data_IF_783022094120
#
_entry.id   IF_783022094120
#
_cell.length_a   1.000
_cell.length_b   1.000
_cell.length_c   1.000
_cell.angle_alpha   90.00
_cell.angle_beta   90.00
_cell.angle_gamma   90.00
#
_symmetry.space_group_name_H-M   'P 1'
#
loop_
_entity.id
_entity.type
_entity.pdbx_description
1 polymer ?
#
# COMPACT_ATOMS: atom_id res chain seq x y z
N UNK A 1 0.94 -1.42 -16.72
CA UNK A 1 -0.44 -0.37 -17.61
C UNK A 1 0.28 0.76 -18.33
N UNK A 2 1.37 0.85 -18.61
CA UNK A 2 2.30 1.51 -19.25
C UNK A 2 1.60 1.47 -20.86
N UNK A 3 1.26 0.87 -21.64
CA UNK A 3 1.22 0.83 -22.72
C UNK A 3 -0.44 1.25 -22.99
N UNK A 4 -1.18 1.34 -22.00
CA UNK A 4 -2.67 1.58 -22.07
C UNK A 4 -2.86 3.65 -21.50
N UNK A 5 -1.90 4.11 -21.28
CA UNK A 5 -1.44 5.32 -21.08
C UNK A 5 -1.94 6.87 -21.87
N UNK A 6 -2.46 6.01 -23.08
CA UNK A 6 -2.97 7.28 -23.83
C UNK A 6 -4.76 6.73 -23.79
N UNK A 7 -4.80 5.95 -23.07
CA UNK A 7 -6.08 5.62 -23.23
C UNK A 7 -7.28 5.80 -22.09
N UNK A 8 -7.39 7.38 -22.17
CA UNK A 8 -7.70 7.52 -20.59
C UNK A 8 -9.20 7.05 -19.93
N UNK A 9 -10.20 6.79 -21.11
CA UNK A 9 -11.12 6.05 -20.81
C UNK A 9 -11.15 4.86 -20.20
N UNK A 10 -9.84 4.10 -20.23
CA UNK A 10 -9.63 2.62 -19.57
C UNK A 10 -9.44 3.17 -18.22
N UNK A 11 -8.29 3.58 -18.03
CA UNK A 11 -7.96 4.13 -16.47
C UNK A 11 -8.88 4.64 -15.71
N UNK A 12 -9.74 5.69 -16.30
CA UNK A 12 -11.07 5.85 -15.86
C UNK A 12 -12.16 4.99 -14.89
N UNK A 13 -12.26 4.08 -15.67
CA UNK A 13 -13.19 2.84 -15.78
C UNK A 13 -12.40 1.84 -14.34
N UNK A 14 -11.20 1.53 -14.53
CA UNK A 14 -10.49 1.32 -13.47
C UNK A 14 -10.31 1.72 -11.77
N UNK A 15 -10.29 3.06 -12.03
CA UNK A 15 -10.19 3.89 -10.81
C UNK A 15 -11.48 3.62 -9.83
N UNK A 16 -12.25 3.60 -9.95
CA UNK A 16 -13.30 3.09 -8.93
C UNK A 16 -13.66 1.37 -8.60
N UNK A 17 -13.38 0.82 -10.05
CA UNK A 17 -13.48 -0.39 -9.78
C UNK A 17 -11.96 -1.48 -8.33
N UNK A 18 -10.71 -0.17 -8.64
CA UNK A 18 -9.58 -0.20 -7.89
C UNK A 18 -10.15 0.14 -6.48
N UNK A 19 -10.59 0.81 -6.26
CA UNK A 19 -11.22 1.79 -4.56
C UNK A 19 -11.91 0.92 -4.13
N UNK A 20 -12.82 0.90 -5.03
CA UNK A 20 -14.17 -0.48 -4.45
C UNK A 20 -13.76 -1.90 -4.00
N UNK A 21 -12.66 -2.10 -4.80
CA UNK A 21 -12.20 -3.45 -4.66
C UNK A 21 -11.16 -4.18 -3.44
N UNK A 22 -10.69 -2.52 -2.98
CA UNK A 22 -9.68 -2.86 -1.88
C UNK A 22 -9.98 -1.43 -0.59
N UNK A 23 -9.55 -0.48 -0.61
CA UNK A 23 -9.58 0.29 0.32
C UNK A 23 -10.95 0.79 0.62
N UNK A 24 -12.12 0.95 -0.04
CA UNK A 24 -13.90 1.28 0.20
C UNK A 24 -14.57 -0.06 -0.25
N UNK A 25 -13.94 -1.29 0.10
CA UNK A 25 -14.56 -2.54 0.57
C UNK A 25 -15.68 -2.32 1.37
N UNK A 26 -15.34 -1.85 2.77
CA UNK A 26 -16.20 -2.17 3.97
C UNK A 26 -17.55 -0.75 3.20
N UNK A 27 -17.22 0.07 3.12
CA UNK A 27 -17.95 0.90 2.72
C UNK A 27 -19.25 0.86 1.25
N UNK A 28 -18.52 0.10 0.28
CA UNK A 28 -19.33 -0.67 -0.66
C UNK A 28 -20.25 -1.50 0.11
N UNK A 29 -19.44 -2.58 0.63
CA UNK A 29 -20.72 -3.18 1.46
C UNK A 29 -21.71 -2.94 2.26
N UNK A 30 -21.55 -1.44 2.95
CA UNK A 30 -22.17 -0.87 3.89
C UNK A 30 -23.10 -0.39 3.36
N UNK A 31 -23.13 0.08 1.95
CA UNK A 31 -24.38 0.98 0.81
C UNK A 31 -25.03 0.14 0.15
N UNK A 32 -24.24 -0.91 -0.27
CA UNK A 32 -25.17 -2.32 -0.97
C UNK A 32 -26.12 -3.10 0.19
N UNK A 33 -25.58 -3.43 1.43
CA UNK A 33 -26.51 -3.27 2.73
C UNK A 33 -27.97 -2.61 2.82
N UNK A 34 -27.48 -1.31 2.50
CA UNK A 34 -28.55 -0.02 2.98
C UNK A 34 -29.60 -0.03 1.74
N UNK A 35 -28.67 -0.27 0.34
CA UNK A 35 -29.94 -0.17 -0.16
C UNK A 35 -30.45 -1.30 -0.77
N UNK A 36 -29.99 -2.68 -0.03
CA UNK A 36 -31.19 -3.81 -0.12
C UNK A 36 -32.14 -3.29 1.01
N UNK A 37 -31.71 -2.69 2.23
CA UNK A 37 -32.91 -2.50 3.29
C UNK A 37 -33.70 -1.77 2.67
N UNK A 38 -33.21 -1.01 1.55
CA UNK A 38 -34.27 0.35 1.28
C UNK A 38 -35.08 -0.59 0.25
N UNK A 39 -34.88 -1.45 -0.38
CA UNK A 39 -36.05 -2.10 -1.33
C UNK A 39 -36.58 -3.44 -0.68
N UNK A 40 -35.99 -4.12 0.06
CA UNK A 40 -36.35 -4.94 0.73
C UNK A 40 -36.20 -4.87 1.94
N UNK A 41 -37.27 -4.05 2.63
CA UNK A 41 -37.74 -4.48 4.12
C UNK A 41 -37.60 -5.53 5.13
N UNK A 42 -36.51 -6.30 4.73
CA UNK A 42 -36.70 -7.50 5.63
C UNK A 42 -35.99 -7.18 7.13
N UNK A 43 -36.88 -8.19 8.19
CA UNK A 43 -35.95 -8.07 9.55
C UNK A 43 -34.32 -8.72 9.47
N UNK A 44 -34.00 -8.77 9.09
CA UNK A 44 -32.48 -9.48 9.20
C UNK A 44 -31.86 -8.81 8.72
N UNK A 45 -32.25 -8.15 7.38
CA UNK A 45 -31.05 -6.50 6.80
C UNK A 45 -30.74 -5.52 7.80
N UNK A 46 -32.27 -5.05 8.97
CA UNK A 46 -31.86 -4.35 9.98
C UNK A 46 -31.37 -4.67 11.11
N UNK A 47 -31.29 -6.05 11.71
CA UNK A 47 -30.64 -6.63 12.04
C UNK A 47 -29.09 -6.50 12.00
N UNK A 48 -28.93 -6.96 10.36
CA UNK A 48 -27.24 -6.59 10.31
C UNK A 48 -26.77 -5.29 10.34
N UNK A 49 -27.33 -4.33 9.93
CA UNK A 49 -27.02 -3.01 9.96
C UNK A 49 -26.93 -2.31 11.41
N UNK A 50 -27.62 -2.82 12.16
CA UNK A 50 -27.71 -2.48 13.80
C UNK A 50 -26.78 -2.83 14.67
N UNK A 51 -26.29 -4.28 14.25
CA UNK A 51 -25.75 -5.01 15.01
C UNK A 51 -24.48 -5.54 14.21
N UNK A 52 -23.64 -4.35 13.31
CA UNK A 52 -22.25 -4.61 12.46
C UNK A 52 -21.40 -4.80 13.80
N UNK A 53 -21.33 -4.80 15.06
CA UNK A 53 -20.63 -5.15 16.39
C UNK A 53 -20.49 -5.93 16.88
N UNK A 54 -21.72 -6.91 16.58
CA UNK A 54 -21.52 -8.34 17.12
C UNK A 54 -21.63 -9.52 16.28
N UNK A 55 -21.61 -8.98 15.02
CA UNK A 55 -21.41 -9.95 13.94
C UNK A 55 -19.65 -10.18 13.75
N UNK A 56 -19.00 -9.43 14.57
CA UNK A 56 -17.76 -9.70 14.16
C UNK A 56 -17.04 -9.77 12.66
N UNK A 57 -17.80 -9.31 11.73
CA UNK A 57 -17.31 -9.27 11.06
C UNK A 57 -16.33 -7.88 10.21
N UNK A 58 -14.74 -7.98 10.23
CA UNK A 58 -14.01 -6.96 10.14
C UNK A 58 -14.37 -5.92 9.30
N UNK A 59 -14.89 -6.51 7.79
CA UNK A 59 -15.30 -5.39 7.03
C UNK A 59 -16.42 -5.00 6.89
N UNK A 60 -17.32 -5.22 7.85
CA UNK A 60 -18.76 -4.49 7.99
C UNK A 60 -18.64 -3.53 9.12
N UNK A 61 -18.37 -2.67 8.63
CA UNK A 61 -17.83 -1.35 9.23
C UNK A 61 -19.23 -0.23 9.92
N UNK A 62 -19.78 0.08 11.07
CA UNK A 62 -20.29 1.19 11.42
C UNK A 62 -20.64 2.23 10.36
N UNK A 63 -22.27 2.65 10.14
CA UNK A 63 -21.91 3.72 8.78
C UNK A 63 -21.47 4.85 8.78
N UNK A 64 -20.72 5.63 10.27
CA UNK A 64 -20.27 6.62 10.60
C UNK A 64 -18.81 6.47 10.43
N UNK A 65 -18.18 5.19 11.23
CA UNK A 65 -16.86 4.79 10.52
C UNK A 65 -16.51 4.58 9.02
N UNK A 66 -17.66 4.02 8.17
CA UNK A 66 -17.80 4.27 6.78
C UNK A 66 -17.30 5.23 6.21
N UNK A 67 -18.11 5.98 6.60
CA UNK A 67 -18.23 7.92 5.76
C UNK A 67 -16.78 8.51 6.17
N UNK A 68 -16.34 8.52 7.25
CA UNK A 68 -15.11 8.74 7.74
C UNK A 68 -14.22 7.91 7.03
N UNK A 69 -13.96 6.65 6.66
CA UNK A 69 -13.15 6.05 5.92
C UNK A 69 -12.88 6.95 4.63
N UNK A 70 -13.78 7.18 3.73
CA UNK A 70 -14.53 7.67 2.84
C UNK A 70 -13.86 8.82 2.83
N UNK A 71 -13.82 9.50 3.37
CA UNK A 71 -13.15 11.04 3.87
C UNK A 71 -12.04 10.83 3.78
N UNK A 72 -11.23 10.24 4.53
CA UNK A 72 -9.71 10.14 4.70
C UNK A 72 -9.16 9.48 3.50
N UNK A 73 -9.24 8.53 2.93
CA UNK A 73 -9.12 7.85 1.75
C UNK A 73 -9.44 8.98 0.29
N UNK A 74 -10.29 9.65 0.32
CA UNK A 74 -9.81 11.09 -0.62
C UNK A 74 -9.10 11.70 -0.14
N UNK A 75 -9.39 12.38 0.81
CA UNK A 75 -8.34 13.47 1.45
C UNK A 75 -7.06 12.92 0.92
N UNK A 76 -6.15 11.77 1.06
CA UNK A 76 -4.49 11.30 1.12
C UNK A 76 -4.67 11.11 -0.40
N UNK A 77 -5.59 11.24 -1.02
CA UNK A 77 -4.99 10.67 -2.29
C UNK A 77 -5.68 11.65 -2.58
N UNK A 78 -6.16 12.78 -2.93
CA UNK A 78 -6.48 14.30 -3.05
C UNK A 78 -4.88 15.30 -2.57
N UNK A 79 -4.56 14.94 -1.53
CA UNK A 79 -2.76 15.31 -1.11
C UNK A 79 -1.88 14.65 -2.00
N UNK A 80 -1.78 13.69 -2.13
CA UNK A 80 -0.76 13.15 -3.50
C UNK A 80 -1.41 13.53 -4.66
N UNK A 81 -2.31 13.93 -4.89
CA UNK A 81 -2.63 14.10 -6.67
C UNK A 81 -2.29 15.24 -6.81
N UNK A 82 -1.99 16.28 -5.92
CA UNK A 82 -1.50 18.00 -5.81
C UNK A 82 -0.42 17.94 -5.86
N UNK A 83 0.50 17.21 -4.86
CA UNK A 83 1.96 17.11 -4.66
C UNK A 83 2.62 16.39 -6.03
N UNK A 84 1.74 15.53 -6.60
CA UNK A 84 2.35 14.74 -7.95
C UNK A 84 1.85 15.58 -8.69
N UNK A 85 0.70 16.53 -8.91
CA UNK A 85 0.50 17.29 -10.13
C UNK A 85 1.83 18.25 -9.88
N UNK A 86 2.24 18.96 -8.85
CA UNK A 86 3.17 20.06 -8.67
C UNK A 86 4.74 20.13 -9.26
N UNK A 87 4.85 18.56 -9.14
CA UNK A 87 6.38 18.08 -9.01
C UNK A 87 6.68 17.83 -10.67
N UNK A 88 5.38 16.70 -10.97
CA UNK A 88 5.63 15.97 -12.07
C UNK A 88 5.18 16.23 -13.33
N UNK A 89 4.30 17.62 -13.47
CA UNK A 89 3.51 18.25 -14.53
C UNK A 89 4.31 18.04 -16.42
N UNK A 90 5.41 18.69 -15.20
CA UNK A 90 7.02 19.10 -16.55
C UNK A 90 7.94 18.21 -16.85
N UNK A 91 7.47 16.43 -16.20
CA UNK A 91 8.81 15.62 -16.19
C UNK A 91 8.32 15.11 -17.67
N UNK A 92 9.71 14.31 -17.63
CA UNK A 92 9.83 13.46 -19.39
C UNK A 92 8.53 12.03 -19.11
N UNK A 93 8.20 11.79 -17.90
CA UNK A 93 7.64 11.04 -17.46
C UNK A 93 5.95 10.85 -18.06
N UNK A 94 5.79 12.02 -18.02
CA UNK A 94 4.29 12.03 -18.66
C UNK A 94 4.34 13.00 -20.02
N UNK A 95 5.59 13.08 -20.54
CA UNK A 95 5.93 14.09 -21.51
C UNK A 95 5.33 13.17 -23.34
N UNK A 96 4.41 14.22 -23.89
CA UNK A 96 3.82 13.75 -25.22
C UNK A 96 2.29 13.47 -24.75
N UNK A 97 1.64 14.07 -23.39
CA UNK A 97 -0.19 13.62 -23.11
C UNK A 97 -0.43 14.82 -23.03
N UNK A 98 -1.75 15.01 -23.12
CA UNK A 98 -2.65 16.03 -23.12
C UNK A 98 -2.48 16.29 -21.45
N UNK A 99 -2.91 17.30 -21.27
CA UNK A 99 -3.22 17.95 -19.91
C UNK A 99 -4.55 17.26 -19.23
N UNK A 100 -5.35 16.79 -19.94
CA UNK A 100 -6.66 15.55 -19.46
C UNK A 100 -5.98 14.60 -18.93
N UNK A 101 -4.96 13.64 -19.76
CA UNK A 101 -4.65 12.59 -20.02
C UNK A 101 -3.42 12.08 -18.60
N UNK A 102 -2.69 13.92 -18.68
CA UNK A 102 -1.84 13.92 -17.44
C UNK A 102 -2.60 13.79 -16.30
N UNK A 103 -3.94 14.69 -15.99
CA UNK A 103 -4.24 14.37 -14.46
C UNK A 103 -5.08 12.99 -14.48
N UNK A 104 -5.55 12.53 -15.50
CA UNK A 104 -6.14 11.26 -15.08
C UNK A 104 -5.20 9.67 -15.09
N UNK A 105 -4.02 10.03 -15.74
CA UNK A 105 -2.87 8.97 -15.39
C UNK A 105 -2.26 9.28 -13.63
N UNK A 106 -1.95 10.83 -13.67
CA UNK A 106 -1.44 11.02 -11.98
C UNK A 106 -2.53 10.38 -11.04
N UNK A 107 -3.70 11.17 -11.21
CA UNK A 107 -5.00 10.27 -10.39
C UNK A 107 -4.83 8.78 -10.18
N UNK A 108 -4.65 8.17 -11.77
CA UNK A 108 -5.02 6.74 -11.27
C UNK A 108 -3.60 6.32 -10.66
N UNK A 109 -2.11 6.29 -10.76
CA UNK A 109 -1.10 6.37 -10.39
C UNK A 109 -1.18 6.62 -8.50
N UNK A 110 -2.23 7.62 -8.48
CA UNK A 110 -2.31 7.47 -6.94
C UNK A 110 -3.44 7.42 -6.21
N UNK A 111 -4.24 6.58 -7.02
CA UNK A 111 -4.88 5.18 -6.49
C UNK A 111 -4.25 4.02 -5.94
N UNK A 112 -3.38 3.83 -7.21
CA UNK A 112 -2.86 2.51 -7.32
C UNK A 112 -2.24 2.32 -6.12
N UNK A 113 -1.38 3.58 -5.67
CA UNK A 113 0.04 3.77 -4.55
C UNK A 113 -0.16 2.86 -3.50
N UNK A 114 -1.50 2.57 -3.02
CA UNK A 114 -1.76 1.74 -1.71
C UNK A 114 -1.52 0.43 -1.98
N UNK A 115 -2.67 0.40 -3.09
CA UNK A 115 -3.03 -1.32 -3.33
C UNK A 115 -3.07 -1.11 -5.26
N UNK A 116 -2.87 -2.98 -5.40
CA UNK A 116 -3.03 -3.14 -6.87
C UNK A 116 -1.60 -2.88 -8.05
N UNK A 117 -0.38 -2.51 -7.13
CA UNK A 117 0.90 -2.23 -8.18
C UNK A 117 0.70 -2.10 -9.34
N UNK A 118 -0.11 -1.40 -10.16
CA UNK A 118 -0.29 -1.29 -11.58
C UNK A 118 0.40 -0.02 -11.21
N UNK A 119 1.21 0.05 -12.66
CA UNK A 119 1.48 1.63 -12.74
C UNK A 119 1.57 2.01 -14.35
N UNK A 120 1.53 3.54 -14.64
CA UNK A 120 0.86 4.02 -15.97
C UNK A 120 2.07 4.45 -15.76
N UNK A 121 3.23 4.89 -15.35
CA UNK A 121 4.82 5.32 -15.64
C UNK A 121 5.93 4.68 -14.85
N UNK A 122 6.82 4.89 -15.40
CA UNK A 122 7.89 3.88 -14.91
C UNK A 122 8.34 5.06 -13.64
N UNK A 123 8.23 4.48 -12.93
CA UNK A 123 8.55 4.79 -11.07
C UNK A 123 10.08 5.35 -11.02
N UNK A 124 10.72 5.11 -11.80
CA UNK A 124 12.47 5.10 -11.82
C UNK A 124 12.85 6.77 -12.75
N UNK A 125 12.02 6.91 -13.13
CA UNK A 125 11.93 8.40 -13.93
C UNK A 125 11.19 9.38 -13.32
N UNK A 126 10.56 9.05 -12.21
CA UNK A 126 9.77 9.75 -11.12
C UNK A 126 10.63 10.71 -10.56
N UNK A 127 10.71 11.93 -9.56
CA UNK A 127 10.99 12.28 -8.80
C UNK A 127 11.18 11.67 -7.47
N UNK A 128 12.27 11.56 -6.49
CA UNK A 128 12.53 10.82 -5.66
C UNK A 128 11.42 10.70 -4.54
N UNK A 129 11.45 12.22 -4.39
CA UNK A 129 10.43 13.21 -3.00
C UNK A 129 9.21 12.37 -3.44
N UNK A 130 8.30 11.52 -4.38
CA UNK A 130 7.24 10.98 -4.61
C UNK A 130 7.58 9.63 -4.82
N UNK A 131 8.47 9.09 -4.48
CA UNK A 131 8.65 7.34 -4.13
C UNK A 131 9.17 7.71 -2.48
N UNK A 132 9.13 8.46 -1.97
CA UNK A 132 8.90 8.89 -0.51
C UNK A 132 7.36 9.12 0.17
N UNK A 133 6.73 9.92 -0.84
CA UNK A 133 5.86 9.85 -0.55
C UNK A 133 4.83 8.40 -1.07
N UNK A 134 5.23 7.66 -1.83
CA UNK A 134 4.66 6.57 -2.00
C UNK A 134 4.78 5.12 -0.99
N UNK A 135 6.07 5.42 -0.81
CA UNK A 135 6.86 4.40 0.27
C UNK A 135 5.81 4.97 1.61
N UNK A 136 5.49 6.16 1.53
CA UNK A 136 4.30 6.57 2.96
C UNK A 136 3.21 5.93 2.97
N UNK A 137 2.56 6.08 1.55
CA UNK A 137 1.49 5.27 1.50
C UNK A 137 1.31 4.03 1.34
N UNK A 138 2.32 3.38 0.82
CA UNK A 138 2.29 1.74 0.71
C UNK A 138 2.25 1.13 2.25
N UNK A 139 2.95 2.05 2.57
CA UNK A 139 3.09 1.33 4.75
C UNK A 139 1.42 1.19 5.15
N UNK A 140 1.17 2.20 5.17
CA UNK A 140 -0.44 2.61 5.98
C UNK A 140 -1.36 1.92 5.62
N UNK A 141 -1.87 0.93 6.43
CA UNK A 141 -3.02 -0.04 6.14
C UNK A 141 -4.29 0.49 5.45
N UNK A 142 -4.90 0.13 4.79
CA UNK A 142 -5.93 -0.27 4.27
C UNK A 142 -7.23 1.31 4.96
N UNK A 143 -7.32 0.41 6.19
CA UNK A 143 -8.44 1.25 6.62
C UNK A 143 -8.21 2.75 7.66
N UNK A 144 -6.79 3.04 7.36
CA UNK A 144 -6.22 4.24 8.06
C UNK A 144 -7.06 5.43 8.39
N UNK A 145 -8.04 5.42 9.13
CA UNK A 145 -8.93 6.99 9.40
C UNK A 145 -8.43 7.40 10.58
N UNK A 146 -7.74 8.87 9.93
CA UNK A 146 -7.44 10.08 10.77
C UNK A 146 -8.00 10.72 11.87
N UNK A 147 -9.41 10.94 11.46
CA UNK A 147 -10.01 11.33 12.06
C UNK A 147 -10.96 10.64 13.76
N UNK A 148 -10.98 11.76 14.96
CA UNK A 148 -11.54 11.04 16.09
C UNK A 148 -12.87 10.77 15.58
N UNK A 149 -13.77 9.64 15.80
CA UNK A 149 -14.88 9.43 16.46
C UNK A 149 -14.84 9.93 17.73
N UNK A 150 -15.42 11.11 18.39
CA UNK A 150 -15.75 11.04 19.27
C UNK A 150 -17.20 10.04 19.77
N UNK A 151 -16.98 9.17 20.59
CA UNK A 151 -17.76 8.30 21.13
C UNK A 151 -17.51 6.70 20.64
N UNK A 152 -17.38 6.40 21.63
CA UNK A 152 -16.87 4.90 21.36
C UNK A 152 -16.21 3.92 20.58
N UNK A 153 -14.83 4.14 20.90
CA UNK A 153 -13.76 2.85 19.90
C UNK A 153 -12.68 2.48 19.88
N UNK A 154 -12.46 2.94 21.11
CA UNK A 154 -10.60 2.26 21.62
C UNK A 154 -11.18 0.26 21.88
N UNK A 155 -12.11 0.46 21.13
CA UNK A 155 -12.36 -1.30 21.22
C UNK A 155 -12.83 -2.27 20.75
N UNK A 156 -11.88 -2.37 19.65
CA UNK A 156 -11.83 -3.42 18.28
C UNK A 156 -10.30 -4.76 18.58
N UNK A 157 -9.25 -4.27 19.76
CA UNK A 157 -8.84 -5.41 20.13
C UNK A 157 -8.76 -5.35 21.89
N UNK A 158 -9.88 -4.99 22.53
CA UNK A 158 -9.28 -5.30 23.89
C UNK A 158 -10.56 -6.00 24.64
N UNK A 159 -11.40 -6.68 23.73
CA UNK A 159 -12.37 -7.30 24.60
C UNK A 159 -12.36 -8.97 24.42
N UNK A 160 -11.15 -9.19 23.89
CA UNK A 160 -10.76 -11.03 23.72
C UNK A 160 -9.80 -11.34 25.06
N UNK A 161 -9.36 -10.31 25.82
CA UNK A 161 -8.26 -10.26 26.70
C UNK A 161 -8.12 -10.82 28.14
N UNK A 162 -9.24 -11.24 28.57
CA UNK A 162 -9.84 -11.86 29.93
C UNK A 162 -9.90 -12.95 30.32
N UNK A 163 -9.51 -14.13 29.16
CA UNK A 163 -9.49 -15.76 29.68
C UNK A 163 -7.66 -16.27 29.52
N UNK A 164 -6.75 -15.53 29.05
CA UNK A 164 -5.42 -15.91 28.86
C UNK A 164 -4.48 -15.30 29.76
N UNK A 165 -4.72 -15.14 31.06
CA UNK A 165 -3.77 -14.20 31.75
C UNK A 165 -2.80 -14.98 32.55
N UNK A 166 -2.50 -16.45 32.12
CA UNK A 166 -1.49 -16.94 33.03
C UNK A 166 -0.41 -17.92 32.17
N UNK A 167 0.03 -17.58 30.92
CA UNK A 167 0.87 -18.61 30.54
C UNK A 167 1.66 -18.11 29.25
N UNK A 168 2.17 -16.77 29.63
CA UNK A 168 2.98 -15.88 29.11
C UNK A 168 4.13 -15.13 28.99
N UNK A 169 4.51 -15.17 30.34
CA UNK A 169 5.48 -14.03 30.90
C UNK A 169 6.71 -14.06 30.19
N UNK A 170 7.19 -14.86 29.25
CA UNK A 170 8.71 -14.94 28.75
C UNK A 170 8.95 -14.41 27.46
N UNK A 171 7.60 -14.88 26.56
CA UNK A 171 7.17 -14.64 25.28
C UNK A 171 7.39 -12.84 25.00
N UNK A 172 7.04 -12.28 26.07
CA UNK A 172 6.42 -10.73 25.75
C UNK A 172 7.97 -9.75 25.27
N UNK A 173 8.92 -10.41 25.58
CA UNK A 173 10.33 -9.30 25.43
C UNK A 173 10.74 -9.30 24.21
N UNK A 174 10.21 -9.84 23.04
CA UNK A 174 11.35 -10.18 21.84
C UNK A 174 10.20 -9.78 20.82
N UNK A 175 8.93 -9.40 20.93
CA UNK A 175 8.37 -8.76 19.78
C UNK A 175 8.62 -7.58 19.61
N UNK A 176 9.55 -7.28 18.23
CA UNK A 176 9.82 -6.10 17.42
C UNK A 176 8.50 -5.37 16.69
N UNK A 177 8.18 -4.49 16.82
CA UNK A 177 7.56 -3.30 16.37
C UNK A 177 7.83 -3.59 14.37
N UNK A 178 6.22 -3.88 14.45
CA UNK A 178 6.07 -3.37 12.67
C UNK A 178 7.48 -3.06 11.46
N UNK A 179 7.87 -1.92 12.20
CA UNK A 179 8.80 -1.08 11.63
C UNK A 179 10.09 -1.36 11.57
N UNK A 180 10.16 -1.94 12.67
CA UNK A 180 11.82 -2.49 13.09
C UNK A 180 12.16 -4.35 12.50
N UNK A 181 10.69 -4.47 11.95
CA UNK A 181 10.93 -6.21 10.58
C UNK A 181 11.10 -5.24 9.71
N UNK A 182 10.51 -4.14 8.96
CA UNK A 182 10.48 -3.84 8.22
C UNK A 182 12.29 -3.11 7.51
N UNK A 183 12.61 -2.77 8.96
CA UNK A 183 13.77 -1.81 9.19
C UNK A 183 14.97 -3.19 8.81
N UNK A 184 14.76 -3.76 9.32
CA UNK A 184 15.73 -5.19 9.82
C UNK A 184 15.79 -5.85 7.84
N UNK A 185 14.28 -6.41 8.18
CA UNK A 185 14.32 -6.99 6.26
C UNK A 185 15.39 -5.97 5.36
N UNK A 186 15.20 -4.79 5.32
CA UNK A 186 15.83 -3.71 4.53
C UNK A 186 17.13 -3.68 4.57
N UNK A 187 17.84 -3.90 5.93
CA UNK A 187 19.03 -3.77 6.01
C UNK A 187 19.61 -5.14 5.37
N UNK A 188 19.40 -6.22 6.01
CA UNK A 188 19.26 -7.78 5.67
C UNK A 188 19.47 -7.79 3.65
N UNK A 189 18.55 -7.43 2.90
CA UNK A 189 18.75 -7.69 1.72
C UNK A 189 19.78 -6.09 0.89
N UNK A 190 19.99 -5.28 1.64
CA UNK A 190 21.09 -4.42 1.49
C UNK A 190 22.36 -4.77 1.45
N UNK A 191 22.66 -5.96 2.83
CA UNK A 191 23.97 -6.54 3.04
C UNK A 191 24.15 -8.07 2.19
N UNK A 192 23.18 -8.43 1.88
CA UNK A 192 23.00 -9.53 0.61
C UNK A 192 23.65 -9.17 -0.94
N UNK A 193 22.75 -7.91 -1.48
CA UNK A 193 23.16 -7.17 -2.66
C UNK A 193 24.09 -6.17 -3.23
N UNK A 194 25.08 -6.17 -1.71
CA UNK A 194 25.91 -4.99 -1.20
C UNK A 194 26.85 -4.55 -2.45
N UNK A 195 27.34 -6.14 -2.78
CA UNK A 195 27.88 -6.13 -4.22
C UNK A 195 27.66 -5.19 -5.69
N UNK A 196 26.12 -5.41 -5.90
CA UNK A 196 25.97 -5.13 -6.94
C UNK A 196 25.29 -3.72 -6.63
N UNK A 197 25.07 -3.34 -5.43
CA UNK A 197 25.39 -1.79 -5.42
C UNK A 197 26.44 -0.83 -5.44
N UNK A 198 27.64 -1.59 -5.44
CA UNK A 198 28.79 -1.05 -5.20
C UNK A 198 28.97 -0.93 -6.91
N UNK A 199 28.49 -1.95 -7.57
CA UNK A 199 28.83 -1.67 -9.54
C UNK A 199 27.56 -1.01 -10.25
N UNK A 200 26.92 -1.04 -9.10
CA UNK A 200 25.45 -0.43 -10.30
C UNK A 200 24.38 0.68 -9.10
N UNK A 201 25.16 1.60 -8.73
CA UNK A 201 24.63 2.68 -7.78
C UNK A 201 23.34 3.19 -7.53
N UNK A 202 23.28 3.55 -9.20
CA UNK A 202 22.03 4.19 -9.74
C UNK A 202 21.07 3.33 -9.80
N UNK A 203 21.11 1.93 -10.35
CA UNK A 203 19.97 1.00 -10.31
C UNK A 203 19.54 0.85 -8.60
N UNK A 204 20.93 0.19 -7.97
CA UNK A 204 20.89 -0.73 -6.69
C UNK A 204 20.94 0.82 -5.57
N UNK A 205 20.19 1.45 -5.73
CA UNK A 205 19.84 2.76 -4.74
C UNK A 205 19.48 1.96 -3.21
N UNK A 206 19.66 2.55 -2.57
CA UNK A 206 19.24 2.60 -1.43
C UNK A 206 17.77 2.45 -0.98
N UNK A 207 17.36 3.86 -1.72
CA UNK A 207 16.20 4.34 -2.07
C UNK A 207 14.98 3.32 -2.80
N UNK A 208 15.84 2.65 -4.08
CA UNK A 208 14.99 1.83 -5.03
C UNK A 208 14.32 0.49 -4.24
N UNK A 209 15.38 -0.12 -3.05
CA UNK A 209 15.46 -1.31 -2.78
C UNK A 209 14.45 -0.80 -1.14
N UNK A 210 14.31 0.70 -0.65
CA UNK A 210 13.13 0.72 0.26
C UNK A 210 11.68 0.62 -0.53
N UNK A 211 11.60 1.07 -1.79
CA UNK A 211 10.68 1.01 -2.19
C UNK A 211 10.29 -0.27 -2.99
N UNK A 212 11.06 -1.55 -3.23
CA UNK A 212 10.86 -2.29 -3.38
C UNK A 212 10.33 -3.39 -2.16
N UNK A 213 11.08 -3.42 -1.19
CA UNK A 213 10.91 -4.02 0.07
C UNK A 213 9.57 -3.62 0.81
N UNK A 214 8.97 -2.53 0.44
CA UNK A 214 7.93 -1.41 1.42
C UNK A 214 6.64 -1.96 0.57
N UNK A 215 7.32 -2.03 -0.58
CA UNK A 215 5.67 -2.51 -1.56
C UNK A 215 5.68 -4.26 -1.29
N UNK A 216 6.87 -4.95 -1.27
CA UNK A 216 6.58 -6.12 -1.04
C UNK A 216 5.83 -6.43 0.80
N UNK A 217 6.06 -6.08 1.50
CA UNK A 217 5.47 -6.03 2.54
C UNK A 217 4.24 -5.23 2.39
N UNK A 218 3.77 -4.59 1.71
CA UNK A 218 2.36 -3.83 1.94
C UNK A 218 1.47 -4.73 1.41
N UNK A 219 2.37 -5.60 0.41
CA UNK A 219 1.68 -6.38 -1.01
C UNK A 219 0.93 -5.18 -1.90
N UNK A 220 1.75 -4.27 -2.47
CA UNK A 220 1.63 -3.27 -2.96
C UNK A 220 1.84 -3.80 -4.92
N UNK A 221 3.03 -4.17 -4.79
CA UNK A 221 3.63 -4.48 -6.28
C UNK A 221 4.27 -3.37 -7.48
N UNK A 222 4.25 -1.99 -7.00
CA UNK A 222 5.40 -1.29 -7.20
C UNK A 222 6.74 -1.44 -7.35
N UNK A 223 7.02 -1.16 -8.33
CA UNK A 223 8.77 -1.39 -8.56
C UNK A 223 9.29 -0.23 -9.44
N UNK A 224 10.44 0.22 -9.10
CA UNK A 224 11.04 0.95 -9.39
C UNK A 224 11.52 0.05 -11.10
N UNK A 225 11.45 -1.00 -11.33
CA UNK A 225 12.47 -1.46 -12.55
C UNK A 225 13.73 -1.72 -12.70
N UNK A 226 14.28 -1.79 -13.48
CA UNK A 226 15.68 -1.96 -13.83
C UNK A 226 15.92 -1.23 -15.12
N UNK A 227 17.02 -0.22 -15.53
CA UNK A 227 17.51 0.12 -17.04
C UNK A 227 19.14 0.27 -17.33
N UNK A 228 19.12 -0.23 -18.43
CA UNK A 228 20.80 -0.31 -18.55
C UNK A 228 21.29 0.73 -18.97
N UNK A 229 20.27 2.11 -19.26
CA UNK A 229 21.07 3.46 -19.44
C UNK A 229 21.11 3.78 -18.21
N UNK A 230 21.47 3.32 -16.84
CA UNK A 230 21.17 4.25 -15.78
C UNK A 230 22.58 3.35 -15.51
N UNK A 231 23.03 2.20 -16.04
CA UNK A 231 24.49 1.93 -15.33
C UNK A 231 25.72 2.80 -15.59
N UNK A 232 26.38 3.32 -14.57
CA UNK A 232 27.31 3.91 -14.53
C UNK A 232 28.96 3.68 -15.46
N UNK A 233 28.80 2.13 -15.20
CA UNK A 233 29.48 1.03 -16.40
C UNK A 233 28.54 -0.23 -17.16
N UNK A 234 28.91 0.34 -18.38
CA UNK A 234 28.00 -0.24 -19.79
C UNK A 234 28.43 -1.76 -19.65
N UNK A 235 28.09 -2.38 -18.56
CA UNK A 235 27.95 -4.23 -19.30
C UNK A 235 27.98 -4.68 -20.45
N UNK A 236 28.62 -5.09 -21.16
CA UNK A 236 28.46 -5.53 -22.81
C UNK A 236 27.30 -6.81 -22.64
N UNK A 237 26.53 -6.51 -22.87
CA UNK A 237 25.22 -7.63 -23.20
C UNK A 237 23.80 -7.40 -22.10
N UNK A 238 24.44 -5.91 -21.46
CA UNK A 238 22.61 -5.45 -20.38
C UNK A 238 21.19 -5.33 -21.67
N UNK A 239 20.17 -5.78 -21.48
CA UNK A 239 19.40 -6.51 -21.81
C UNK A 239 17.98 -5.64 -21.33
N UNK A 240 17.45 -4.32 -21.50
CA UNK A 240 15.81 -3.98 -20.72
C UNK A 240 15.17 -5.37 -21.11
N UNK A 241 14.59 -5.51 -19.58
CA UNK A 241 13.74 -7.18 -19.27
C UNK A 241 12.38 -6.26 -19.07
N UNK A 242 11.56 -6.72 -19.21
CA UNK A 242 10.00 -6.52 -18.62
C UNK A 242 9.94 -6.93 -17.35
N UNK A 243 10.66 -7.44 -16.29
CA UNK A 243 10.60 -7.65 -15.07
C UNK A 243 10.87 -6.40 -13.77
N UNK A 244 10.40 -7.07 -12.70
CA UNK A 244 10.19 -5.80 -11.73
C UNK A 244 11.73 -5.52 -10.81
N UNK A 245 12.15 -4.93 -10.63
CA UNK A 245 13.61 -4.53 -9.98
C UNK A 245 13.92 -5.92 -9.23
N UNK A 246 13.18 -6.21 -8.43
CA UNK A 246 13.59 -7.77 -7.78
C UNK A 246 14.40 -8.80 -9.04
N UNK A 247 13.84 -9.14 -10.24
CA UNK A 247 14.05 -9.64 -11.06
C UNK A 247 15.48 -9.47 -11.63
N UNK A 248 16.33 -8.64 -11.41
CA UNK A 248 17.96 -8.33 -10.96
C UNK A 248 18.48 -9.20 -9.94
N UNK A 249 17.79 -9.11 -8.94
CA UNK A 249 18.51 -9.71 -7.10
C UNK A 249 19.39 -10.68 -6.97
N UNK A 250 19.88 -11.12 -6.12
CA UNK A 250 20.46 -12.35 -6.56
C UNK A 250 19.57 -13.30 -6.28
N UNK A 251 19.61 -14.56 -5.65
CA UNK A 251 18.56 -15.47 -5.78
C UNK A 251 18.48 -15.72 -4.23
N UNK A 252 19.89 -15.00 -2.92
CA UNK A 252 19.11 -14.92 -1.66
C UNK A 252 18.09 -13.78 -1.23
N UNK A 253 18.71 -12.52 -2.43
CA UNK A 253 17.63 -11.41 -2.25
C UNK A 253 16.57 -11.78 -2.25
N UNK A 254 16.03 -12.51 -3.25
CA UNK A 254 14.63 -13.21 -4.10
C UNK A 254 14.23 -13.76 -2.72
N UNK A 255 14.70 -14.68 -1.92
CA UNK A 255 14.20 -15.96 -0.90
C UNK A 255 13.87 -14.72 0.05
N UNK A 256 14.62 -13.36 0.63
CA UNK A 256 13.76 -13.00 1.53
C UNK A 256 13.19 -11.76 1.45
N UNK A 257 13.00 -11.60 -0.01
CA UNK A 257 11.71 -11.03 -0.30
C UNK A 257 10.58 -11.93 -0.59
N UNK A 258 10.41 -12.81 -0.80
CA UNK A 258 9.43 -14.16 -1.14
C UNK A 258 8.80 -14.20 0.90
N UNK A 259 9.80 -13.91 1.88
CA UNK A 259 9.84 -13.86 2.94
C UNK A 259 8.79 -12.54 3.55
N UNK A 260 9.11 -11.44 2.91
CA UNK A 260 8.74 -10.03 3.16
C UNK A 260 7.41 -9.95 2.49
N UNK A 261 6.89 -10.87 1.34
CA UNK A 261 5.76 -10.70 1.11
C UNK A 261 4.62 -11.33 1.76
N UNK A 262 5.18 -12.29 2.53
CA UNK A 262 4.84 -13.67 3.03
C UNK A 262 4.40 -12.76 4.83
N UNK A 263 5.58 -12.48 5.04
CA UNK A 263 5.09 -11.65 6.58
C UNK A 263 4.27 -10.06 6.36
N UNK A 264 4.38 -9.72 5.32
CA UNK A 264 3.80 -8.43 5.31
C UNK A 264 1.70 -8.65 4.60
N UNK A 265 1.62 -10.41 4.19
CA UNK A 265 0.38 -10.67 4.14
C UNK A 265 -0.03 -11.54 5.93
N UNK A 266 1.01 -11.68 6.46
CA UNK A 266 0.35 -12.31 7.57
C UNK A 266 0.38 -11.64 9.15
N UNK A 267 0.57 -10.00 8.44
CA UNK A 267 0.65 -8.75 9.66
C UNK A 267 -0.31 -9.08 10.38
N UNK A 268 -1.79 -9.16 9.51
CA UNK A 268 -3.17 -9.38 10.71
C UNK A 268 -3.29 -9.91 11.64
N UNK A 269 -2.42 -11.32 11.55
CA UNK A 269 -2.49 -12.56 12.71
C UNK A 269 -0.99 -12.03 13.78
N UNK A 270 -0.39 -11.37 13.58
CA UNK A 270 1.02 -11.14 14.12
C UNK A 270 0.31 -10.01 14.64
N UNK A 271 -0.61 -9.52 14.44
CA UNK A 271 -1.12 -8.05 15.55
C UNK A 271 -1.54 -8.25 16.71
N UNK A 272 -1.35 -9.38 17.41
CA UNK A 272 -1.81 -9.46 19.04
C UNK A 272 -0.59 -8.96 19.17
N UNK A 273 0.59 -8.93 19.13
CA UNK A 273 1.69 -8.71 19.55
C UNK A 273 2.37 -7.25 19.58
N UNK A 274 1.86 -6.16 18.84
CA UNK A 274 2.55 -4.96 18.95
C UNK A 274 1.82 -3.26 19.74
N UNK A 275 2.18 -3.45 21.02
CA UNK A 275 1.69 -2.39 21.23
C UNK A 275 1.93 -1.51 21.01
N UNK A 276 1.52 -0.48 20.15
CA UNK A 276 1.77 0.60 19.69
C UNK A 276 2.48 1.78 20.61
N UNK A 277 3.51 2.38 19.54
CA UNK A 277 4.07 3.15 20.77
C UNK A 277 3.71 4.30 21.13
N UNK A 278 3.80 4.15 22.84
CA UNK A 278 3.44 5.02 23.52
C UNK A 278 5.42 6.11 23.78
N UNK A 279 5.12 7.04 22.80
CA UNK A 279 6.09 7.94 23.15
C UNK A 279 5.73 8.87 23.93
N UNK A 280 6.23 8.82 25.40
CA UNK A 280 6.30 9.60 26.33
C UNK A 280 5.89 11.32 25.92
#
# INVERSE_FOLDING_TARGET
MIVFRNNSAFLLILIPLILLGSTLFPSCLGFCLWVIHKFRTKAETSYLLRNTSEIGYLHLLPSLHSRLLVATVLGLIGIQFVIFSAMQWNSKAFGGLGPSEKAIGILFQCVNSRHTGETIVDLSTIAPAMLVLFVFMMYLPPYTSFLPVNGDGERSHATAGKRLKIQGKITESLVLSQLSYVAIFIITICITERDKMKEDPLNFSVLNIVVEVISAYGNVGFTTGYSCKRQLKPETGCTEKWFGFAGRWSDQGKIILIIVMFFGRLKKFNMNGGRGWKLL
#
